data_IF_641457709490
#
_entry.id   IF_641457709490
#
_cell.length_a   1.000
_cell.length_b   1.000
_cell.length_c   1.000
_cell.angle_alpha   90.00
_cell.angle_beta   90.00
_cell.angle_gamma   90.00
#
_symmetry.space_group_name_H-M   'P 1'
#
loop_
_entity.id
_entity.type
_entity.pdbx_description
1 polymer ?
#
# COMPACT_ATOMS: atom_id res chain seq x y z
N UNK A 1 -21.13 21.66 0.66
CA UNK A 1 -20.48 19.89 1.15
C UNK A 1 -19.20 19.83 0.50
N UNK A 2 -18.13 19.94 1.26
CA UNK A 2 -16.63 20.01 0.35
C UNK A 2 -16.07 18.73 0.79
N UNK A 3 -15.18 18.30 -0.09
CA UNK A 3 -14.38 17.11 0.19
C UNK A 3 -12.89 17.93 -0.34
N UNK A 4 -11.52 17.60 0.79
CA UNK A 4 -10.63 18.22 0.67
C UNK A 4 -9.16 17.64 1.25
N UNK A 5 -9.17 16.50 0.26
CA UNK A 5 -7.62 15.63 0.12
C UNK A 5 -7.30 15.46 -1.02
N UNK A 6 -6.29 16.10 -1.41
CA UNK A 6 -5.91 16.16 -3.11
C UNK A 6 -4.93 14.38 -3.00
N UNK A 7 -5.13 13.42 -3.42
CA UNK A 7 -4.75 12.12 -3.38
C UNK A 7 -3.57 12.16 -4.15
N UNK A 8 -2.57 11.59 -3.68
CA UNK A 8 -1.13 11.86 -4.09
C UNK A 8 -1.10 10.55 -5.40
N UNK A 9 0.41 10.52 -6.31
CA UNK A 9 0.09 9.99 -7.44
C UNK A 9 -0.84 9.93 -8.15
N UNK A 10 -1.70 11.31 -8.10
CA UNK A 10 -2.53 11.44 -9.39
C UNK A 10 -1.55 12.33 -10.44
N UNK A 11 -1.79 12.22 -11.95
CA UNK A 11 -0.96 12.37 -12.95
C UNK A 11 -1.62 14.24 -12.79
N UNK A 12 -0.71 15.10 -13.25
CA UNK A 12 0.32 15.01 -13.91
C UNK A 12 1.86 14.65 -13.57
N UNK A 13 1.88 14.88 -12.46
CA UNK A 13 3.02 15.35 -11.26
C UNK A 13 3.77 13.54 -11.03
N UNK A 14 4.80 13.37 -10.87
CA UNK A 14 5.17 12.18 -10.12
C UNK A 14 4.96 11.90 -8.76
N UNK A 15 4.30 12.89 -8.00
CA UNK A 15 3.98 12.57 -6.63
C UNK A 15 2.54 13.19 -6.58
N UNK A 16 2.21 14.93 -6.85
CA UNK A 16 1.04 14.93 -6.60
C UNK A 16 0.80 15.48 -8.26
N UNK A 17 -0.65 16.01 -7.91
CA UNK A 17 -1.21 16.43 -9.11
C UNK A 17 -0.65 17.84 -9.23
N UNK A 18 0.33 18.31 -9.63
CA UNK A 18 1.38 19.44 -10.16
C UNK A 18 1.99 19.04 -11.31
N UNK A 19 1.84 20.32 -12.21
CA UNK A 19 2.34 19.52 -13.59
C UNK A 19 3.65 19.42 -12.89
N UNK A 20 4.64 18.92 -13.91
CA UNK A 20 6.00 18.45 -14.31
C UNK A 20 6.71 18.99 -15.34
N UNK A 21 7.85 19.33 -15.74
CA UNK A 21 8.49 18.75 -17.08
C UNK A 21 9.97 18.05 -16.90
N UNK A 22 9.80 17.85 -18.33
CA UNK A 22 11.58 16.89 -18.67
C UNK A 22 12.43 17.59 -19.81
N UNK A 23 13.33 17.20 -19.82
CA UNK A 23 14.09 17.43 -20.73
C UNK A 23 13.86 16.53 -22.46
N UNK A 24 13.41 15.42 -22.49
CA UNK A 24 13.29 14.49 -23.15
C UNK A 24 11.74 14.27 -23.25
N UNK A 25 11.27 13.27 -24.24
CA UNK A 25 9.95 12.82 -24.56
C UNK A 25 10.28 11.27 -23.12
N UNK A 26 9.41 11.54 -22.64
CA UNK A 26 9.13 9.96 -21.55
C UNK A 26 9.30 9.19 -22.34
N UNK A 27 10.24 8.09 -21.46
CA UNK A 27 10.79 6.92 -22.49
C UNK A 27 8.68 5.97 -22.03
N UNK A 28 8.05 6.47 -21.57
CA UNK A 28 6.84 5.61 -21.81
C UNK A 28 5.95 6.38 -22.70
N UNK A 29 5.09 5.50 -23.85
CA UNK A 29 4.11 6.10 -24.65
C UNK A 29 2.82 6.56 -23.82
N UNK A 30 2.67 5.24 -22.75
CA UNK A 30 1.26 5.70 -21.82
C UNK A 30 1.87 5.09 -20.38
N UNK A 31 1.40 5.74 -19.53
CA UNK A 31 0.90 5.41 -18.55
C UNK A 31 -0.07 5.84 -17.55
N UNK A 32 -0.32 4.46 -16.80
CA UNK A 32 -2.36 4.89 -16.02
C UNK A 32 -1.67 3.96 -14.44
N UNK A 33 -2.58 4.18 -13.68
CA UNK A 33 -2.40 3.95 -12.37
C UNK A 33 -3.51 4.03 -11.41
N UNK A 34 -3.32 3.78 -10.16
CA UNK A 34 -4.11 4.08 -8.94
C UNK A 34 -3.80 4.09 -7.80
N UNK A 35 -4.47 4.89 -6.81
CA UNK A 35 -3.84 5.01 -5.74
C UNK A 35 -4.67 6.11 -4.29
N UNK A 36 -4.29 5.24 -3.34
CA UNK A 36 -4.86 5.08 -2.38
C UNK A 36 -4.37 6.45 -1.43
N UNK A 37 -4.47 7.56 -0.79
CA UNK A 37 -4.37 8.14 0.84
C UNK A 37 -5.11 7.81 1.65
N UNK A 38 -3.99 7.30 2.53
CA UNK A 38 -5.17 6.86 4.18
C UNK A 38 -4.18 8.21 4.93
N UNK A 39 -5.85 8.72 5.57
CA UNK A 39 -5.42 9.71 6.35
C UNK A 39 -5.85 9.18 8.09
N UNK A 40 -6.15 8.16 8.32
CA UNK A 40 -6.55 7.41 9.36
C UNK A 40 -6.52 6.33 9.21
N UNK A 41 -6.40 5.06 10.71
CA UNK A 41 -7.10 3.78 10.66
C UNK A 41 -8.08 3.34 11.53
N UNK A 42 -8.18 4.02 11.96
CA UNK A 42 -9.31 4.25 13.23
C UNK A 42 -9.65 5.24 13.50
N UNK A 43 -11.05 5.58 13.49
CA UNK A 43 -11.66 4.82 12.62
C UNK A 43 -10.96 5.33 10.92
N UNK A 44 -11.57 4.07 10.40
CA UNK A 44 -10.41 3.65 8.28
C UNK A 44 -11.11 5.11 7.74
N UNK A 45 -10.41 6.09 7.26
CA UNK A 45 -10.00 7.23 6.35
C UNK A 45 -9.48 7.33 5.22
N UNK A 46 -10.06 6.87 4.05
CA UNK A 46 -9.16 7.20 3.06
C UNK A 46 -9.87 8.05 1.25
N UNK A 47 -8.79 8.71 0.68
CA UNK A 47 -8.77 9.15 -0.01
C UNK A 47 -8.60 8.02 -1.66
N UNK A 48 -8.89 7.82 -2.85
CA UNK A 48 -9.02 6.82 -3.39
C UNK A 48 -8.72 7.44 -5.22
N UNK A 49 -7.90 7.60 -5.93
CA UNK A 49 -7.91 8.06 -7.74
C UNK A 49 -7.40 6.96 -8.17
N UNK A 50 -7.67 7.01 -9.69
CA UNK A 50 -6.74 6.62 -10.70
C UNK A 50 -6.64 7.86 -11.73
N UNK A 51 -5.45 7.35 -12.78
CA UNK A 51 -5.18 8.27 -13.94
C UNK A 51 -4.56 7.24 -14.99
N UNK A 52 -4.47 8.06 -16.16
CA UNK A 52 -4.17 7.97 -17.31
C UNK A 52 -3.35 8.88 -17.87
N UNK A 53 -2.07 8.94 -18.39
CA UNK A 53 -1.37 9.85 -19.12
C UNK A 53 -0.85 9.20 -20.31
N UNK A 54 -0.85 9.94 -21.35
CA UNK A 54 -0.05 9.60 -22.98
C UNK A 54 0.77 11.01 -22.88
N UNK A 55 2.18 10.70 -23.51
CA UNK A 55 2.55 11.53 -24.36
C UNK A 55 3.48 11.94 -25.30
N UNK A 56 2.43 12.01 -26.57
CA UNK A 56 3.02 12.20 -27.95
C UNK A 56 3.35 13.75 -28.83
N UNK A 57 4.10 13.34 -29.62
CA UNK A 57 4.92 14.87 -30.08
C UNK A 57 5.29 15.96 -29.24
N UNK A 58 5.64 15.24 -28.34
CA UNK A 58 5.66 16.64 -26.89
C UNK A 58 4.59 17.15 -26.30
N UNK A 59 3.14 16.68 -26.76
CA UNK A 59 2.15 17.17 -25.93
C UNK A 59 2.32 15.96 -25.13
N UNK A 60 1.60 16.31 -23.77
CA UNK A 60 1.21 15.46 -22.93
C UNK A 60 -0.36 15.28 -22.67
N UNK A 61 -1.10 14.51 -22.63
CA UNK A 61 -2.39 14.37 -22.21
C UNK A 61 -2.63 13.50 -21.31
N UNK A 62 -3.17 14.13 -20.02
CA UNK A 62 -4.06 13.16 -18.89
C UNK A 62 -5.12 13.66 -18.48
N UNK A 63 -5.94 12.02 -18.04
CA UNK A 63 -7.17 11.97 -17.53
C UNK A 63 -7.13 11.74 -16.04
N UNK A 64 -7.82 12.24 -15.07
CA UNK A 64 -7.93 11.48 -13.73
C UNK A 64 -8.76 11.75 -13.11
N UNK A 65 -9.44 10.54 -12.17
CA UNK A 65 -10.59 10.68 -11.65
C UNK A 65 -10.10 10.35 -10.07
N UNK A 66 -10.95 11.43 -9.01
CA UNK A 66 -10.21 11.19 -7.85
C UNK A 66 -11.67 11.28 -6.63
N UNK A 67 -11.49 10.78 -5.55
CA UNK A 67 -12.54 10.56 -4.76
C UNK A 67 -12.03 11.31 -3.39
N UNK A 68 -12.22 12.09 -3.28
CA UNK A 68 -11.60 12.24 -1.50
C UNK A 68 -11.76 11.67 -0.26
N UNK A 69 -11.34 11.62 0.62
CA UNK A 69 -11.67 11.15 2.16
C UNK A 69 -12.71 11.98 2.90
N UNK A 70 -13.58 11.04 3.78
CA UNK A 70 -14.51 12.28 4.58
C UNK A 70 -14.32 12.77 5.56
N UNK A 71 -14.77 14.29 5.30
CA UNK A 71 -13.89 15.50 6.46
C UNK A 71 -14.60 15.85 7.01
N UNK A 72 -15.36 15.21 7.69
CA UNK A 72 -16.95 15.06 9.17
C UNK A 72 -15.18 14.76 9.93
N UNK A 73 -15.93 15.15 11.80
CA UNK A 73 -15.01 15.29 12.66
C UNK A 73 -14.23 13.86 12.78
N UNK A 74 -13.51 13.56 13.56
CA UNK A 74 -13.03 11.86 13.66
C UNK A 74 -13.72 11.59 14.78
N UNK A 75 -14.55 12.16 15.60
CA UNK A 75 -14.80 11.48 16.44
C UNK A 75 -16.84 11.02 16.05
N UNK A 76 -16.82 11.43 14.76
CA UNK A 76 -18.27 11.05 14.33
C UNK A 76 -18.04 10.31 12.70
N UNK A 77 -17.20 9.90 12.77
CA UNK A 77 -16.42 9.21 11.00
C UNK A 77 -17.34 8.12 10.76
N UNK A 78 -17.41 7.62 11.99
CA UNK A 78 -17.92 5.96 12.06
C UNK A 78 -19.50 6.06 11.90
N UNK A 79 -20.15 7.28 12.20
CA UNK A 79 -21.62 7.65 11.62
C UNK A 79 -21.88 8.36 10.72
N UNK A 80 -20.47 8.53 10.00
CA UNK A 80 -20.95 10.14 9.14
C UNK A 80 -21.49 9.29 7.92
N UNK A 81 -22.77 10.03 7.12
CA UNK A 81 -23.10 9.34 5.87
C UNK A 81 -23.21 10.23 4.85
N UNK A 82 -21.68 11.01 5.02
CA UNK A 82 -20.86 11.63 3.98
C UNK A 82 -20.38 10.75 2.84
N UNK A 83 -20.84 11.24 1.60
CA UNK A 83 -20.28 11.14 0.33
C UNK A 83 -19.68 11.91 -0.36
N UNK A 84 -18.40 11.67 -0.19
CA UNK A 84 -17.01 12.62 -1.00
C UNK A 84 -17.79 12.57 -2.60
N UNK A 85 -17.69 13.69 -3.28
CA UNK A 85 -18.18 13.64 -4.98
C UNK A 85 -16.82 13.37 -5.71
N UNK A 86 -17.36 12.60 -6.18
CA UNK A 86 -16.21 12.26 -7.74
C UNK A 86 -15.88 12.90 -8.46
N UNK A 87 -14.75 13.66 -8.87
CA UNK A 87 -13.93 14.29 -9.87
C UNK A 87 -13.78 13.81 -10.96
N UNK A 88 -13.42 14.30 -11.77
CA UNK A 88 -13.23 14.06 -13.46
C UNK A 88 -12.28 15.00 -13.56
N UNK A 89 -10.86 14.61 -13.79
CA UNK A 89 -9.87 15.80 -14.31
C UNK A 89 -9.45 16.04 -15.52
N UNK A 90 -9.32 16.47 -16.69
CA UNK A 90 -8.46 16.53 -17.77
C UNK A 90 -7.07 17.41 -17.66
N UNK A 91 -6.10 17.13 -18.23
CA UNK A 91 -4.79 17.52 -18.64
C UNK A 91 -3.79 17.90 -19.75
N UNK A 92 -3.82 18.79 -20.29
CA UNK A 92 -2.98 18.74 -21.59
C UNK A 92 -1.74 19.64 -21.35
N UNK A 93 -1.26 19.42 -21.89
CA UNK A 93 0.35 20.09 -21.29
C UNK A 93 1.14 20.17 -23.20
N UNK A 94 1.75 20.99 -23.42
CA UNK A 94 2.97 21.04 -24.32
C UNK A 94 4.24 21.87 -24.17
N UNK A 95 5.35 20.91 -24.18
CA UNK A 95 6.84 21.29 -23.80
C UNK A 95 6.92 21.95 -25.30
N UNK A 96 7.27 23.46 -24.81
CA UNK A 96 7.30 24.86 -26.06
C UNK A 96 8.76 24.81 -26.09
N UNK A 97 9.74 24.27 -25.13
CA UNK A 97 11.15 24.75 -25.15
C UNK A 97 12.06 24.07 -24.83
N UNK A 98 13.20 23.29 -25.08
CA UNK A 98 14.27 22.44 -24.61
C UNK A 98 15.20 23.37 -24.74
N UNK A 99 16.47 23.78 -23.96
CA UNK A 99 17.87 24.38 -24.70
C UNK A 99 18.81 23.81 -23.43
N UNK A 100 19.68 22.97 -23.77
CA UNK A 100 20.40 22.33 -22.70
C UNK A 100 20.09 21.58 -22.05
N UNK A 101 20.41 21.88 -20.39
CA UNK A 101 19.88 21.71 -19.20
C UNK A 101 18.24 21.89 -18.97
N UNK A 102 17.59 22.74 -19.67
CA UNK A 102 15.96 23.51 -19.33
C UNK A 102 15.36 23.13 -20.17
N UNK A 103 13.59 22.74 -19.42
CA UNK A 103 12.90 23.01 -20.28
C UNK A 103 11.70 23.80 -19.75
N UNK A 104 11.08 24.50 -20.45
CA UNK A 104 9.84 25.31 -20.53
C UNK A 104 8.43 24.30 -21.27
N UNK A 105 7.23 24.26 -20.16
CA UNK A 105 6.18 23.77 -20.95
C UNK A 105 5.19 24.74 -20.07
N UNK A 106 3.94 24.79 -21.08
CA UNK A 106 2.79 25.02 -20.81
C UNK A 106 1.61 24.75 -20.90
N UNK A 107 0.63 24.72 -20.20
CA UNK A 107 -0.97 24.05 -20.53
C UNK A 107 -1.98 24.04 -19.13
N UNK A 108 -3.04 23.76 -19.68
CA UNK A 108 -4.41 23.31 -19.16
C UNK A 108 -4.34 22.20 -17.88
N UNK A 109 -4.55 22.59 -16.58
CA UNK A 109 -5.19 21.58 -15.78
C UNK A 109 -6.27 21.61 -15.13
N UNK A 110 -6.91 20.75 -14.52
CA UNK A 110 -8.10 20.27 -13.46
C UNK A 110 -9.64 20.92 -14.42
N UNK A 111 -9.57 20.67 -15.57
CA UNK A 111 -11.06 20.56 -16.19
C UNK A 111 -11.73 19.44 -15.62
N UNK A 112 -12.49 19.65 -14.07
CA UNK A 112 -12.65 19.14 -13.27
C UNK A 112 -14.16 19.04 -13.10
N UNK A 113 -14.83 17.48 -13.43
CA UNK A 113 -16.25 17.87 -13.34
C UNK A 113 -16.32 17.27 -11.83
N UNK A 114 -17.41 17.82 -11.21
CA UNK A 114 -17.79 17.52 -9.90
C UNK A 114 -19.05 16.36 -10.05
N UNK A 115 -19.74 15.46 -9.48
CA UNK A 115 -21.07 14.79 -9.28
C UNK A 115 -21.62 15.19 -8.16
N UNK A 116 -22.35 16.50 -8.60
CA UNK A 116 -23.03 16.82 -7.17
C UNK A 116 -24.41 16.57 -7.00
N UNK A 117 -25.05 15.90 -6.15
CA UNK A 117 -26.04 15.08 -5.33
C UNK A 117 -27.44 15.99 -5.45
N UNK A 118 -27.18 17.18 -6.04
CA UNK A 118 -28.53 17.96 -6.06
C UNK A 118 -28.70 18.39 -7.91
N UNK A 119 -27.42 18.59 -8.59
CA UNK A 119 -27.78 19.15 -10.06
C UNK A 119 -26.85 18.27 -11.18
N UNK A 120 -26.25 17.13 -11.08
CA UNK A 120 -25.59 16.17 -11.56
C UNK A 120 -24.19 16.61 -12.09
N UNK A 121 -23.63 16.04 -13.39
CA UNK A 121 -22.34 16.88 -13.69
C UNK A 121 -22.13 17.99 -13.75
N UNK A 122 -21.57 19.23 -13.04
CA UNK A 122 -21.44 20.51 -13.34
C UNK A 122 -19.54 20.58 -13.53
N UNK A 123 -19.29 21.85 -14.32
CA UNK A 123 -18.22 22.36 -14.59
C UNK A 123 -17.54 23.76 -14.10
N UNK A 124 -17.38 24.03 -13.18
CA UNK A 124 -16.94 25.52 -12.53
C UNK A 124 -15.72 26.07 -13.39
N UNK A 125 -16.15 27.29 -14.10
CA UNK A 125 -14.98 27.58 -14.79
C UNK A 125 -13.66 28.49 -13.92
N UNK A 126 -13.96 28.69 -12.63
CA UNK A 126 -12.84 28.67 -11.61
C UNK A 126 -11.95 27.55 -11.48
N UNK A 127 -12.21 26.95 -11.97
CA UNK A 127 -11.25 25.25 -11.82
C UNK A 127 -10.11 25.37 -13.04
N UNK A 128 -10.07 25.93 -14.05
CA UNK A 128 -9.57 26.31 -14.94
C UNK A 128 -7.89 26.76 -14.88
N UNK A 129 -6.98 25.74 -14.11
CA UNK A 129 -5.31 26.31 -14.14
C UNK A 129 -4.79 26.42 -15.48
N UNK A 130 -4.71 27.33 -16.38
CA UNK A 130 -3.15 27.49 -16.57
C UNK A 130 -2.03 27.81 -15.96
N UNK A 131 -0.79 26.84 -16.48
CA UNK A 131 0.04 26.87 -15.93
C UNK A 131 1.57 26.92 -16.96
N UNK A 132 2.05 27.59 -16.40
CA UNK A 132 3.71 27.65 -16.62
C UNK A 132 4.98 26.86 -15.99
N UNK A 133 5.48 25.48 -16.69
CA UNK A 133 6.63 25.12 -15.79
C UNK A 133 8.17 25.50 -16.32
N UNK A 134 8.95 25.71 -15.42
CA UNK A 134 10.90 25.50 -15.93
C UNK A 134 11.17 24.48 -15.44
N UNK A 135 11.97 23.62 -15.54
CA UNK A 135 12.51 22.52 -15.00
C UNK A 135 13.96 22.15 -15.68
N UNK A 136 14.85 22.54 -14.64
CA UNK A 136 15.84 21.87 -14.97
C UNK A 136 16.89 20.93 -14.18
N UNK A 137 17.41 20.05 -15.13
CA UNK A 137 17.78 18.35 -14.84
C UNK A 137 19.27 18.29 -15.25
N UNK A 138 20.10 17.71 -14.09
CA UNK A 138 21.75 17.62 -13.86
C UNK A 138 22.00 16.01 -13.71
N UNK A 139 22.80 15.70 -14.59
CA UNK A 139 23.31 14.58 -14.62
C UNK A 139 24.90 14.59 -12.93
N UNK A 140 24.85 13.97 -11.99
CA UNK A 140 25.24 14.12 -11.01
C UNK A 140 26.28 12.38 -10.76
N UNK A 141 27.20 12.05 -11.72
CA UNK A 141 27.50 10.77 -11.73
C UNK A 141 26.50 10.03 -12.66
N UNK A 142 25.90 9.12 -11.17
CA UNK A 142 24.78 8.08 -11.65
C UNK A 142 23.75 8.55 -11.65
N UNK A 143 23.45 9.49 -10.61
CA UNK A 143 22.37 9.88 -10.08
C UNK A 143 21.96 11.23 -11.39
N UNK A 144 20.78 11.43 -11.35
CA UNK A 144 19.62 12.46 -12.69
C UNK A 144 19.06 12.88 -11.34
N UNK A 145 19.48 13.97 -11.24
CA UNK A 145 18.53 15.30 -10.77
C UNK A 145 17.45 15.76 -11.52
N UNK A 146 16.60 16.01 -11.29
CA UNK A 146 15.34 17.25 -12.25
C UNK A 146 14.60 17.72 -11.45
N UNK A 147 15.13 18.93 -10.94
CA UNK A 147 14.43 19.79 -10.41
C UNK A 147 13.33 21.10 -11.08
N UNK A 148 12.01 21.45 -10.90
CA UNK A 148 11.13 22.32 -11.24
C UNK A 148 10.19 23.47 -10.66
N UNK A 149 10.17 24.21 -11.02
CA UNK A 149 9.37 25.43 -10.73
C UNK A 149 8.06 25.99 -11.63
N UNK A 150 6.51 26.13 -11.20
CA UNK A 150 5.92 26.20 -11.85
C UNK A 150 5.16 27.09 -10.99
N UNK A 151 4.20 27.87 -12.00
CA UNK A 151 3.56 29.16 -11.76
C UNK A 151 1.87 28.67 -12.64
N UNK A 152 0.78 29.07 -12.26
CA UNK A 152 -0.70 28.92 -13.01
C UNK A 152 -1.29 29.63 -12.40
N UNK A 153 -2.73 29.88 -12.80
CA UNK A 153 -3.33 30.83 -12.49
C UNK A 153 -4.95 30.31 -11.52
N UNK A 154 -4.28 28.83 -11.71
CA UNK A 154 -5.52 27.93 -10.50
C UNK A 154 -5.22 28.31 -9.08
N UNK A 155 -5.88 27.59 -8.50
CA UNK A 155 -5.70 27.33 -7.17
C UNK A 155 -5.22 26.08 -7.20
N UNK A 156 -3.60 25.90 -7.06
CA UNK A 156 -3.58 24.45 -7.21
C UNK A 156 -3.03 24.33 -6.06
N UNK A 157 -4.55 23.89 -4.65
CA UNK A 157 -4.51 23.99 -3.67
C UNK A 157 -5.66 25.39 -3.12
N UNK A 158 -6.47 25.55 -4.01
CA UNK A 158 -7.11 26.18 -3.25
C UNK A 158 -8.74 25.65 -3.89
N UNK A 159 -10.21 25.39 -3.20
CA UNK A 159 -11.58 26.07 -3.10
C UNK A 159 -12.24 26.22 -1.69
N UNK A 160 -12.20 26.73 -0.77
CA UNK A 160 -13.19 26.96 0.23
C UNK A 160 -13.89 26.14 0.77
N UNK A 161 -13.26 25.21 2.20
CA UNK A 161 -14.01 24.69 2.69
C UNK A 161 -15.12 25.97 3.58
N UNK A 162 -16.45 25.86 3.81
CA UNK A 162 -17.51 26.77 4.12
C UNK A 162 -16.80 26.98 5.84
N UNK A 163 -16.62 28.24 6.32
CA UNK A 163 -16.61 28.78 6.85
C UNK A 163 -17.10 28.12 8.48
N UNK A 164 -16.55 27.47 9.07
CA UNK A 164 -16.76 26.85 10.55
C UNK A 164 -16.63 27.45 11.86
N UNK A 165 -15.98 28.74 11.34
CA UNK A 165 -15.78 30.30 12.06
C UNK A 165 -15.66 31.43 11.66
N UNK A 166 -16.95 32.00 12.63
CA UNK A 166 -17.12 33.52 12.14
C UNK A 166 -16.24 34.75 12.30
N UNK A 167 -14.49 33.87 12.46
CA UNK A 167 -13.95 35.39 12.98
C UNK A 167 -12.26 35.38 12.25
N UNK A 168 -11.88 34.33 11.64
CA UNK A 168 -11.12 34.72 10.40
C UNK A 168 -11.21 35.99 9.55
N UNK A 169 -11.06 36.65 9.25
CA UNK A 169 -10.80 37.73 8.11
C UNK A 169 -9.91 37.73 7.22
N UNK A 170 -10.95 38.37 6.20
CA UNK A 170 -10.84 37.64 4.62
C UNK A 170 -8.77 37.99 4.35
N UNK A 171 -8.71 36.97 3.64
CA UNK A 171 -7.33 36.56 3.12
C UNK A 171 -7.87 36.79 1.37
N UNK A 172 -7.64 38.42 1.16
CA UNK A 172 -7.72 38.56 -0.73
C UNK A 172 -6.49 38.51 -0.90
N UNK A 173 -6.18 37.86 -1.86
CA UNK A 173 -5.12 37.80 -3.05
C UNK A 173 -3.94 36.43 -2.59
N UNK A 174 -3.57 35.76 -3.93
CA UNK A 174 -3.59 35.77 -5.17
C UNK A 174 -3.73 34.65 -5.59
N UNK A 175 -4.37 34.78 -6.89
CA UNK A 175 -5.35 33.55 -8.17
C UNK A 175 -3.73 32.92 -8.60
N UNK A 176 -2.63 33.17 -7.91
CA UNK A 176 -1.77 31.93 -8.58
C UNK A 176 -0.67 31.43 -8.11
N UNK A 177 -0.99 30.48 -8.16
CA UNK A 177 -0.31 28.81 -6.94
C UNK A 177 1.16 29.11 -7.89
N UNK A 178 2.17 28.95 -6.71
CA UNK A 178 3.43 28.96 -7.35
C UNK A 178 3.06 27.27 -6.71
N UNK A 179 4.11 26.31 -7.19
CA UNK A 179 4.53 24.89 -6.95
C UNK A 179 6.27 24.56 -7.30
N UNK A 180 6.54 24.03 -6.80
CA UNK A 180 8.14 23.29 -6.73
C UNK A 180 7.89 22.00 -6.59
N UNK A 181 9.23 21.73 -7.22
CA UNK A 181 9.89 19.73 -6.99
C UNK A 181 10.80 19.89 -7.43
N UNK A 182 11.37 18.71 -7.03
CA UNK A 182 12.60 17.91 -7.15
C UNK A 182 12.42 16.08 -7.28
N UNK A 183 12.95 15.64 -8.59
CA UNK A 183 12.92 14.29 -8.57
C UNK A 183 14.67 14.21 -8.29
N UNK A 184 14.55 13.35 -7.62
CA UNK A 184 15.94 12.38 -7.74
C UNK A 184 16.25 10.81 -8.12
N UNK A 185 16.70 10.31 -9.79
CA UNK A 185 16.84 9.15 -9.99
C UNK A 185 17.98 8.68 -9.04
N UNK A 186 17.71 7.38 -8.84
CA UNK A 186 19.16 6.60 -8.24
C UNK A 186 19.09 5.32 -9.18
N UNK A 187 20.81 5.19 -8.78
CA UNK A 187 21.12 4.04 -10.08
C UNK A 187 20.45 2.61 -8.98
N UNK A 188 19.91 2.44 -8.06
CA UNK A 188 19.34 1.18 -7.63
C UNK A 188 18.18 0.57 -8.60
N UNK A 189 18.31 -0.21 -8.83
CA UNK A 189 17.43 -1.46 -9.80
C UNK A 189 17.74 -0.73 -10.98
N UNK A 190 18.80 -0.08 -11.65
CA UNK A 190 18.64 0.17 -12.66
C UNK A 190 18.09 -0.55 -13.66
N UNK A 191 18.36 -2.06 -13.79
CA UNK A 191 17.89 -2.76 -14.69
C UNK A 191 16.41 -2.60 -15.20
N UNK A 192 15.70 -1.84 -14.08
CA UNK A 192 13.78 -1.79 -14.28
C UNK A 192 13.54 -0.34 -14.17
N UNK A 193 14.69 0.63 -14.22
CA UNK A 193 14.50 2.19 -14.88
C UNK A 193 14.56 3.15 -13.56
N UNK A 194 15.73 2.21 -12.06
CA UNK A 194 16.04 3.25 -10.86
C UNK A 194 14.89 3.56 -10.30
N UNK A 195 15.51 3.59 -9.00
CA UNK A 195 14.22 4.16 -7.61
C UNK A 195 14.50 6.01 -7.85
N UNK A 196 13.26 6.33 -7.89
CA UNK A 196 13.08 7.86 -8.03
C UNK A 196 12.62 8.32 -6.42
N UNK A 197 13.27 9.34 -5.84
CA UNK A 197 12.66 10.05 -5.01
C UNK A 197 12.29 11.21 -5.28
N UNK A 198 11.36 11.67 -4.81
CA UNK A 198 10.61 12.59 -4.82
C UNK A 198 9.80 13.57 -3.92
N UNK A 199 10.47 14.73 -4.16
CA UNK A 199 9.99 16.16 -2.96
C UNK A 199 9.25 17.00 -3.68
N UNK A 200 7.70 17.29 -3.37
CA UNK A 200 7.13 18.15 -4.25
C UNK A 200 6.11 19.28 -2.75
N UNK A 201 6.39 20.82 -3.17
CA UNK A 201 5.63 21.43 -2.27
C UNK A 201 4.39 22.16 -3.51
N UNK A 202 3.01 21.57 -3.24
CA UNK A 202 1.49 22.30 -3.98
C UNK A 202 1.35 23.58 -3.80
N UNK A 203 2.45 24.17 -3.44
CA UNK A 203 1.26 25.66 -2.51
C UNK A 203 0.72 25.67 -0.94
N UNK A 204 0.68 24.15 -0.27
CA UNK A 204 0.29 24.39 0.82
C UNK A 204 1.07 23.29 1.66
N UNK A 205 1.65 22.07 1.38
CA UNK A 205 2.75 21.66 1.86
C UNK A 205 3.52 20.45 1.30
N UNK A 206 4.54 20.28 2.37
CA UNK A 206 5.63 19.51 1.33
C UNK A 206 5.23 18.05 1.51
N UNK A 207 5.43 17.60 -0.04
CA UNK A 207 4.81 16.12 0.03
C UNK A 207 6.95 15.36 -0.42
N UNK A 208 6.58 13.99 -0.08
CA UNK A 208 8.08 13.41 -0.31
C UNK A 208 7.20 11.91 -0.52
N UNK A 209 8.18 11.48 -1.20
CA UNK A 209 7.69 10.45 -2.32
C UNK A 209 8.66 9.35 -2.36
N UNK A 210 8.68 7.78 -3.07
CA UNK A 210 9.34 7.10 -3.72
C UNK A 210 8.28 6.44 -4.22
N UNK A 211 9.39 6.27 -6.16
CA UNK A 211 8.97 5.37 -6.75
C UNK A 211 9.65 4.37 -7.31
N UNK A 212 8.93 2.91 -6.94
CA UNK A 212 9.76 1.82 -6.70
C UNK A 212 9.46 0.78 -7.75
N UNK A 213 10.56 0.76 -8.94
CA UNK A 213 10.30 0.11 -9.84
C UNK A 213 10.03 -1.78 -9.49
N UNK A 214 8.97 -2.01 -10.08
CA UNK A 214 9.23 -3.59 -9.19
C UNK A 214 9.75 -4.53 -11.01
N UNK A 215 9.03 -3.92 -11.99
CA UNK A 215 9.74 -4.54 -13.29
C UNK A 215 10.22 -3.06 -14.37
N UNK A 216 10.49 -3.62 -15.33
CA UNK A 216 10.10 -2.43 -16.58
C UNK A 216 8.62 -1.61 -16.88
N UNK A 217 7.99 -2.09 -16.37
CA UNK A 217 6.46 -1.67 -16.98
C UNK A 217 5.79 -1.44 -15.78
N UNK A 218 6.17 -1.97 -14.40
CA UNK A 218 5.58 -1.85 -13.06
C UNK A 218 5.95 -1.16 -11.73
N UNK A 219 5.72 0.16 -11.20
CA UNK A 219 6.05 0.47 -10.29
C UNK A 219 4.87 1.02 -8.87
N UNK A 220 6.07 0.39 -7.89
CA UNK A 220 4.57 0.73 -6.70
C UNK A 220 5.58 2.36 -6.37
N UNK A 221 4.53 2.72 -5.64
CA UNK A 221 4.68 4.32 -5.36
C UNK A 221 4.39 4.46 -3.94
N UNK A 222 5.02 4.51 -2.62
CA UNK A 222 4.85 5.01 -1.59
C UNK A 222 5.08 6.55 -1.25
N UNK A 223 4.69 7.16 -0.34
CA UNK A 223 4.80 8.33 0.10
C UNK A 223 3.95 8.86 1.47
N UNK A 224 4.58 10.27 1.74
CA UNK A 224 3.40 10.74 2.74
C UNK A 224 3.25 12.30 2.05
N UNK A 225 2.24 12.74 2.07
CA UNK A 225 1.30 14.02 2.02
C UNK A 225 1.69 14.82 3.27
N UNK A 226 1.75 16.01 2.88
CA UNK A 226 1.93 17.03 4.13
C UNK A 226 3.00 17.04 5.15
N UNK A 227 3.91 16.70 4.87
CA UNK A 227 4.86 16.05 5.71
C UNK A 227 5.20 16.62 7.16
N UNK A 228 5.00 18.17 6.88
CA UNK A 228 5.02 19.07 8.44
C UNK A 228 3.98 18.98 9.11
N UNK A 229 3.24 18.61 8.81
CA UNK A 229 1.85 18.34 9.55
C UNK A 229 1.81 17.18 9.97
N UNK A 230 2.15 15.88 9.51
CA UNK A 230 2.70 14.33 10.43
C UNK A 230 2.91 14.46 12.26
N UNK A 231 3.49 15.64 12.88
CA UNK A 231 3.49 15.38 14.33
C UNK A 231 1.49 14.84 14.65
N UNK A 232 0.73 16.29 14.24
CA UNK A 232 -0.57 16.03 14.14
C UNK A 232 -1.29 15.18 13.28
N UNK A 233 -0.60 13.70 12.80
CA UNK A 233 -1.85 13.57 11.97
C UNK A 233 -2.77 12.24 12.98
N UNK A 234 -3.20 12.56 14.41
CA UNK A 234 -4.03 11.86 14.80
C UNK A 234 -5.12 13.01 15.39
N UNK A 235 -4.72 14.16 15.50
CA UNK A 235 -5.65 15.48 16.14
C UNK A 235 -6.85 15.64 15.13
N UNK A 236 -7.31 16.22 13.85
CA UNK A 236 -8.04 16.58 13.26
C UNK A 236 -7.92 16.36 11.75
N UNK A 237 -9.08 16.00 10.82
CA UNK A 237 -9.03 16.71 9.83
C UNK A 237 -9.44 17.81 9.36
N UNK A 238 -8.66 18.25 8.50
CA UNK A 238 -8.61 19.46 8.20
C UNK A 238 -7.72 19.80 6.21
N UNK A 239 -8.18 20.67 5.99
CA UNK A 239 -7.44 20.77 4.59
C UNK A 239 -5.79 20.74 4.43
N UNK A 240 -5.73 19.60 3.93
CA UNK A 240 -3.94 19.13 3.33
C UNK A 240 -3.85 18.64 4.93
N UNK A 241 -4.61 17.87 5.84
CA UNK A 241 -4.12 16.61 6.40
C UNK A 241 -3.42 15.80 5.76
N UNK A 242 -2.13 15.27 7.01
CA UNK A 242 -0.61 14.36 6.40
C UNK A 242 -1.55 13.15 6.49
N UNK A 243 -0.83 12.50 4.79
CA UNK A 243 -1.87 11.47 4.39
C UNK A 243 -0.31 10.32 4.38
N UNK A 244 -0.67 8.95 3.97
CA UNK A 244 0.16 8.21 4.03
C UNK A 244 -0.45 7.68 2.54
N UNK A 245 0.48 7.22 1.78
CA UNK A 245 -0.16 7.11 0.30
C UNK A 245 0.54 6.24 -0.09
N UNK A 246 -0.05 5.13 -1.02
CA UNK A 246 0.33 4.24 -1.77
C UNK A 246 -0.13 4.20 -3.14
N UNK A 247 0.40 3.48 -4.31
CA UNK A 247 -0.13 3.69 -5.79
C UNK A 247 0.62 2.50 -6.09
N UNK A 248 -0.04 2.28 -7.33
CA UNK A 248 0.41 1.43 -8.35
C UNK A 248 0.17 1.85 -9.68
N UNK A 249 1.30 1.74 -10.40
CA UNK A 249 1.53 2.43 -11.79
C UNK A 249 2.28 1.34 -12.40
N UNK A 250 1.41 1.46 -13.86
CA UNK A 250 1.32 0.53 -15.10
C UNK A 250 2.31 1.66 -16.43
N UNK A 251 3.28 1.16 -17.05
CA UNK A 251 3.75 2.06 -18.13
C UNK A 251 4.48 1.38 -19.06
N UNK A 252 3.71 2.07 -20.56
CA UNK A 252 3.85 0.92 -21.50
C UNK A 252 4.80 1.78 -22.31
N UNK A 253 6.05 1.24 -22.05
CA UNK A 253 7.41 1.60 -22.93
C UNK A 253 6.54 2.29 -24.47
N UNK A 254 7.47 3.65 -24.83
CA UNK A 254 7.44 4.31 -26.53
C UNK A 254 8.15 3.24 -27.21
N UNK A 255 7.30 1.79 -27.40
CA UNK A 255 8.51 0.98 -28.03
C UNK A 255 9.64 0.78 -28.78
N UNK A 256 10.30 -0.33 -28.41
CA UNK A 256 11.69 -1.19 -27.99
C UNK A 256 12.50 0.11 -29.05
N UNK A 257 13.20 1.09 -29.04
CA UNK A 257 14.56 2.07 -30.12
C UNK A 257 15.09 1.39 -29.55
N UNK A 258 15.57 0.14 -28.82
CA UNK A 258 16.91 -0.71 -28.66
C UNK A 258 17.31 -1.45 -30.05
N UNK A 259 18.13 -0.48 -30.84
CA UNK A 259 19.22 -1.18 -30.95
C UNK A 259 20.47 -1.95 -30.03
N UNK A 260 19.91 -3.64 -30.10
CA UNK A 260 20.85 -4.46 -29.65
C UNK A 260 22.66 -3.59 -29.49
N UNK A 261 23.24 -3.26 -28.43
CA UNK A 261 24.37 -3.24 -29.07
C UNK A 261 25.13 -4.15 -28.85
N UNK A 262 25.78 -4.55 -30.40
CA UNK A 262 26.13 -6.10 -30.50
C UNK A 262 25.93 -6.13 -31.97
N UNK A 263 26.82 -5.87 -32.83
CA UNK A 263 27.32 -6.23 -34.13
C UNK A 263 28.22 -5.11 -35.07
N UNK A 264 29.74 -5.04 -34.55
CA UNK A 264 30.16 -4.36 -35.42
C UNK A 264 29.86 -3.02 -35.66
N UNK A 265 31.31 -2.60 -36.39
CA UNK A 265 31.06 -0.85 -37.45
C UNK A 265 30.04 -0.69 -38.23
N UNK A 266 28.79 -0.68 -38.13
CA UNK A 266 27.39 -0.26 -39.51
C UNK A 266 29.13 0.69 -40.48
N UNK A 267 28.84 0.26 -41.52
CA UNK A 267 29.43 1.24 -42.41
C UNK A 267 28.56 2.55 -42.36
N UNK A 268 29.40 3.62 -42.82
CA UNK A 268 29.05 5.12 -42.99
C UNK A 268 27.93 5.13 -43.48
N UNK A 269 26.77 6.09 -43.14
CA UNK A 269 26.10 6.59 -44.25
C UNK A 269 26.49 7.49 -45.01
N UNK A 270 27.13 7.21 -45.97
CA UNK A 270 27.40 7.44 -47.78
C UNK A 270 26.30 6.68 -48.14
N UNK A 271 25.61 7.77 -48.89
CA UNK A 271 24.25 8.22 -50.01
C UNK A 271 22.95 7.64 -49.49
N UNK A 272 22.22 9.15 -49.49
CA UNK A 272 20.81 9.23 -49.66
C UNK A 272 20.41 7.98 -51.05
N UNK A 273 19.35 6.73 -51.22
CA UNK A 273 19.51 6.58 -52.35
C UNK A 273 18.28 7.67 -52.93
N UNK A 274 18.71 8.26 -54.00
CA UNK A 274 18.00 8.77 -54.81
C UNK A 274 17.15 7.42 -55.40
N UNK A 275 16.17 8.19 -56.18
CA UNK A 275 14.64 6.98 -56.72
C UNK A 275 14.98 5.99 -56.85
N UNK A 276 14.88 4.84 -56.63
CA UNK A 276 15.40 3.49 -56.31
C UNK A 276 13.73 2.70 -57.19
N UNK A 277 14.05 2.83 -58.65
CA UNK A 277 12.87 1.77 -59.34
C UNK A 277 12.93 0.72 -58.85
N UNK A 278 11.46 0.12 -58.86
CA UNK A 278 10.93 -1.22 -58.40
C UNK A 278 10.92 -1.89 -59.07
N UNK A 279 11.31 -1.40 -60.43
CA UNK A 279 11.23 -2.92 -61.89
C UNK A 279 12.50 -3.46 -61.46
N UNK A 280 13.54 -3.41 -61.13
CA UNK A 280 15.10 -3.80 -60.58
C UNK A 280 15.36 -4.86 -59.50
N UNK A 281 13.66 -4.86 -58.58
CA UNK A 281 14.25 -5.88 -57.52
C UNK A 281 14.06 -7.22 -57.73
N UNK A 282 15.20 -8.16 -57.93
CA UNK A 282 14.97 -9.83 -58.16
C UNK A 282 13.72 -9.93 -56.71
N UNK A 283 12.73 -10.94 -57.05
CA UNK A 283 11.90 -11.20 -56.38
C UNK A 283 12.30 -12.13 -55.77
N UNK A 284 13.65 -13.01 -55.75
CA UNK A 284 14.36 -13.76 -54.57
C UNK A 284 15.06 -13.06 -53.98
N UNK A 285 15.09 -11.85 -53.52
CA UNK A 285 15.87 -11.04 -52.69
C UNK A 285 14.70 -10.42 -51.67
N UNK A 286 13.81 -10.05 -52.42
CA UNK A 286 12.72 -9.69 -51.29
C UNK A 286 11.98 -10.82 -50.87
N UNK A 287 11.89 -11.73 -51.18
CA UNK A 287 11.63 -13.24 -50.57
C UNK A 287 12.37 -13.58 -49.25
N UNK A 288 13.91 -13.54 -49.54
CA UNK A 288 14.86 -13.73 -48.52
C UNK A 288 15.04 -12.58 -47.22
N UNK A 289 14.62 -11.18 -48.08
CA UNK A 289 14.21 -10.58 -47.07
C UNK A 289 13.55 -11.01 -46.33
N UNK A 290 12.18 -10.73 -46.77
CA UNK A 290 10.97 -11.23 -46.00
C UNK A 290 11.12 -12.48 -45.17
N UNK A 291 11.68 -13.78 -45.56
CA UNK A 291 12.57 -14.80 -44.58
C UNK A 291 13.34 -13.94 -43.49
N UNK A 292 14.08 -13.46 -43.63
CA UNK A 292 14.81 -12.94 -42.15
C UNK A 292 14.26 -11.87 -41.45
N UNK A 293 12.81 -11.48 -42.07
CA UNK A 293 12.68 -10.64 -40.83
C UNK A 293 11.42 -11.25 -40.27
N UNK A 294 10.79 -12.52 -40.79
CA UNK A 294 9.77 -13.26 -40.17
C UNK A 294 10.74 -14.33 -38.91
N UNK A 295 11.60 -14.26 -39.86
CA UNK A 295 12.78 -14.96 -38.98
C UNK A 295 13.01 -14.69 -37.20
N UNK A 296 13.68 -13.01 -37.62
CA UNK A 296 13.78 -12.25 -36.94
C UNK A 296 12.71 -11.94 -35.70
N UNK A 297 11.48 -11.82 -36.24
CA UNK A 297 10.57 -11.24 -35.54
C UNK A 297 10.08 -13.01 -34.49
N UNK A 298 10.20 -14.11 -35.08
CA UNK A 298 10.16 -15.59 -34.26
C UNK A 298 11.58 -15.58 -33.26
N UNK A 299 11.92 -14.67 -33.38
CA UNK A 299 13.38 -15.14 -32.33
C UNK A 299 13.10 -14.27 -31.59
N UNK A 300 12.62 -12.89 -31.52
CA UNK A 300 12.13 -11.82 -30.93
C UNK A 300 10.95 -12.33 -29.98
N UNK A 301 9.87 -13.36 -30.66
CA UNK A 301 8.77 -13.84 -29.71
C UNK A 301 9.24 -14.99 -28.87
N UNK A 302 10.10 -15.60 -29.45
CA UNK A 302 11.06 -16.79 -28.60
C UNK A 302 11.54 -16.16 -27.39
N UNK A 303 12.56 -15.25 -27.21
CA UNK A 303 13.34 -14.57 -26.17
C UNK A 303 12.35 -13.99 -24.96
N UNK A 304 11.17 -13.83 -25.83
CA UNK A 304 10.13 -12.86 -24.58
C UNK A 304 9.38 -14.38 -24.00
N UNK A 305 9.42 -15.34 -24.61
CA UNK A 305 8.59 -16.66 -24.10
C UNK A 305 9.66 -17.20 -23.09
N UNK A 306 11.18 -16.88 -23.46
CA UNK A 306 11.81 -17.37 -22.06
C UNK A 306 12.13 -16.38 -21.13
N UNK A 307 11.74 -14.93 -21.66
CA UNK A 307 11.70 -14.53 -20.22
C UNK A 307 10.59 -14.35 -19.06
N UNK A 308 9.32 -14.92 -19.97
CA UNK A 308 8.19 -15.70 -19.57
C UNK A 308 8.65 -16.62 -18.50
N UNK A 309 8.83 -17.57 -19.26
CA UNK A 309 9.78 -18.87 -18.23
C UNK A 309 10.75 -18.81 -17.63
N UNK A 310 11.59 -17.46 -17.47
CA UNK A 310 12.70 -17.39 -16.24
C UNK A 310 11.72 -17.11 -15.04
N UNK A 311 10.67 -15.72 -15.49
CA UNK A 311 9.99 -15.26 -14.29
C UNK A 311 9.03 -16.05 -13.60
N UNK A 312 8.44 -16.68 -14.46
CA UNK A 312 7.77 -17.77 -13.86
C UNK A 312 8.44 -18.61 -12.79
N UNK A 313 9.73 -19.67 -13.71
CA UNK A 313 10.34 -20.30 -12.58
C UNK A 313 11.21 -19.36 -11.15
N UNK A 314 11.56 -18.32 -11.26
CA UNK A 314 11.76 -17.67 -10.31
C UNK A 314 10.64 -17.72 -9.17
N UNK A 315 9.34 -17.37 -9.72
CA UNK A 315 8.21 -17.36 -8.76
C UNK A 315 7.47 -18.28 -8.28
N UNK A 316 8.02 -19.69 -9.42
CA UNK A 316 8.24 -21.13 -8.37
C UNK A 316 9.24 -21.23 -7.62
N UNK A 317 9.98 -21.17 -7.84
CA UNK A 317 11.52 -20.98 -6.34
C UNK A 317 11.14 -20.33 -5.03
N UNK A 318 10.87 -19.02 -5.66
CA UNK A 318 10.07 -18.55 -4.09
C UNK A 318 8.93 -19.55 -3.48
N UNK A 319 8.08 -19.79 -4.35
CA UNK A 319 6.86 -20.36 -3.54
C UNK A 319 7.31 -21.89 -3.12
N UNK A 320 8.01 -22.33 -3.58
CA UNK A 320 8.95 -23.75 -2.80
C UNK A 320 9.63 -23.43 -1.62
N UNK A 321 10.46 -22.26 -1.95
CA UNK A 321 11.17 -22.01 -0.67
C UNK A 321 9.88 -21.48 0.83
N UNK A 322 9.05 -20.66 0.41
CA UNK A 322 8.06 -20.04 1.12
C UNK A 322 7.22 -21.72 1.78
N UNK A 323 7.30 -22.50 1.04
CA UNK A 323 6.46 -23.92 1.58
C UNK A 323 7.42 -24.50 2.17
N UNK A 324 8.67 -24.46 2.56
CA UNK A 324 9.91 -24.92 3.61
C UNK A 324 9.91 -24.40 4.51
N UNK A 325 9.51 -23.17 4.89
CA UNK A 325 10.00 -22.25 6.22
C UNK A 325 8.62 -22.06 6.84
N UNK A 326 7.55 -22.41 5.77
CA UNK A 326 5.99 -22.74 7.05
C UNK A 326 5.97 -23.93 7.09
N UNK A 327 6.60 -25.12 6.52
CA UNK A 327 6.94 -26.71 7.30
C UNK A 327 7.65 -26.31 8.28
N UNK A 328 8.77 -25.94 8.37
CA UNK A 328 9.69 -25.31 9.27
C UNK A 328 9.25 -24.90 10.66
N UNK A 329 8.18 -23.71 10.43
CA UNK A 329 7.46 -23.46 11.78
C UNK A 329 6.37 -24.04 12.14
N UNK A 330 6.05 -24.66 11.43
CA UNK A 330 4.94 -25.64 12.00
C UNK A 330 5.47 -26.95 12.97
N UNK A 331 6.73 -27.31 12.34
CA UNK A 331 7.26 -28.25 12.70
C UNK A 331 7.86 -27.74 14.65
N UNK A 332 8.19 -26.49 14.28
CA UNK A 332 9.31 -25.73 15.66
C UNK A 332 7.86 -25.86 16.62
N UNK A 333 6.81 -25.32 15.93
CA UNK A 333 5.27 -24.82 17.09
C UNK A 333 4.69 -26.20 17.57
N UNK A 334 5.27 -27.31 16.88
CA UNK A 334 4.40 -28.80 17.36
C UNK A 334 5.66 -29.14 18.28
N UNK A 335 6.48 -28.73 18.17
CA UNK A 335 7.74 -29.81 19.03
C UNK A 335 7.90 -28.77 20.46
N UNK A 336 7.93 -27.06 20.18
CA UNK A 336 7.43 -26.73 21.30
C UNK A 336 6.50 -26.91 22.03
N UNK A 337 5.27 -27.19 21.51
CA UNK A 337 3.74 -27.46 22.08
C UNK A 337 4.16 -28.51 22.65
N UNK A 338 4.71 -29.26 22.23
CA UNK A 338 4.95 -31.05 22.90
C UNK A 338 5.97 -31.12 24.43
N UNK A 339 6.99 -30.06 23.93
CA UNK A 339 7.60 -29.93 24.64
C UNK A 339 6.92 -29.30 26.30
N UNK A 340 6.33 -27.80 25.77
CA UNK A 340 5.41 -27.31 27.16
C UNK A 340 4.01 -28.28 27.50
N UNK A 341 3.88 -29.36 26.94
CA UNK A 341 2.83 -29.77 27.51
C UNK A 341 3.61 -31.48 28.20
N UNK A 342 4.76 -31.67 27.94
CA UNK A 342 5.79 -32.63 28.86
C UNK A 342 5.90 -31.99 30.30
N UNK A 343 6.50 -30.68 30.01
CA UNK A 343 6.70 -29.88 30.99
C UNK A 343 5.58 -29.53 32.12
N UNK A 344 4.29 -29.23 31.41
CA UNK A 344 3.18 -29.01 32.33
C UNK A 344 2.60 -30.84 32.58
N UNK A 345 2.86 -31.83 32.04
CA UNK A 345 2.63 -33.01 32.67
C UNK A 345 3.48 -33.08 33.73
N UNK A 346 4.68 -33.40 34.15
CA UNK A 346 5.83 -33.14 34.55
C UNK A 346 5.05 -32.26 36.04
N UNK A 347 4.85 -30.84 35.88
CA UNK A 347 4.19 -29.96 37.20
C UNK A 347 3.36 -30.65 37.95
N UNK A 348 2.26 -31.33 37.06
CA UNK A 348 1.03 -32.15 37.74
C UNK A 348 1.48 -33.38 38.19
N UNK A 349 2.51 -34.07 37.87
CA UNK A 349 3.18 -35.12 38.23
C UNK A 349 3.68 -35.12 39.72
N UNK A 350 4.26 -33.66 40.09
CA UNK A 350 4.69 -33.15 41.38
C UNK A 350 4.15 -32.94 42.33
N UNK A 351 3.22 -31.93 41.79
CA UNK A 351 1.50 -31.19 42.57
C UNK A 351 1.19 -32.60 42.92
N UNK A 352 0.83 -34.33 42.49
CA UNK A 352 -0.25 -35.00 42.87
C UNK A 352 1.23 -35.80 43.69
N UNK A 353 2.08 -35.58 44.16
CA UNK A 353 3.20 -36.38 45.10
C UNK A 353 3.03 -34.95 46.49
N UNK A 354 2.54 -34.17 46.17
CA UNK A 354 2.76 -33.14 47.33
C UNK A 354 1.03 -33.13 48.10
N UNK A 355 0.13 -33.34 46.83
CA UNK A 355 -0.96 -33.57 47.54
C UNK A 355 -0.99 -34.57 47.95
N UNK A 356 -0.47 -35.60 48.07
CA UNK A 356 -0.70 -37.16 49.04
C UNK A 356 0.45 -36.98 50.04
N UNK A 357 1.55 -36.00 50.35
CA UNK A 357 2.36 -35.70 51.28
C UNK A 357 1.70 -34.77 52.36
N UNK A 358 0.48 -34.21 51.96
CA UNK A 358 -0.27 -33.09 52.40
C UNK A 358 0.32 -31.61 52.40
N UNK A 359 1.15 -31.40 51.84
CA UNK A 359 1.69 -30.43 51.10
C UNK A 359 0.60 -29.48 49.90
N UNK A 360 -0.40 -29.14 50.32
CA UNK A 360 -1.42 -28.74 49.32
C UNK A 360 -0.69 -27.27 49.48
N UNK A 361 -0.39 -26.41 49.65
CA UNK A 361 0.03 -25.14 49.46
C UNK A 361 1.56 -25.29 47.94
N UNK A 362 2.30 -26.01 48.10
CA UNK A 362 2.93 -26.31 47.13
C UNK A 362 2.77 -27.44 45.98
N UNK A 363 1.50 -28.38 46.52
CA UNK A 363 0.49 -28.51 45.31
C UNK A 363 0.29 -27.63 44.80
N UNK A 364 -0.50 -26.91 45.01
CA UNK A 364 -1.50 -25.59 44.30
C UNK A 364 -0.51 -24.83 43.16
N UNK A 365 1.07 -24.27 43.64
CA UNK A 365 2.25 -24.10 42.73
C UNK A 365 2.58 -24.65 41.97
N UNK A 366 2.73 -25.84 42.37
CA UNK A 366 2.76 -26.91 40.67
C UNK A 366 1.76 -26.97 40.16
N UNK A 367 0.54 -27.03 40.59
CA UNK A 367 -0.80 -26.84 39.54
C UNK A 367 -0.74 -25.22 38.30
N UNK A 368 -0.17 -24.75 39.16
CA UNK A 368 -0.43 -23.38 38.70
C UNK A 368 0.98 -22.90 37.39
N UNK A 369 2.63 -23.37 37.60
CA UNK A 369 2.92 -23.70 36.71
C UNK A 369 2.54 -24.57 35.79
N UNK A 370 1.89 -25.61 36.04
CA UNK A 370 1.35 -26.56 34.42
C UNK A 370 0.31 -25.70 33.98
N UNK A 371 -0.27 -25.13 34.64
CA UNK A 371 -1.25 -24.19 34.12
C UNK A 371 -0.73 -23.11 32.85
N UNK A 372 -0.17 -22.76 33.64
CA UNK A 372 0.68 -21.27 32.86
C UNK A 372 1.51 -22.08 31.64
N UNK A 373 1.62 -23.29 31.87
CA UNK A 373 2.53 -24.10 30.30
C UNK A 373 1.84 -24.47 29.24
N UNK A 374 0.36 -24.87 29.94
CA UNK A 374 -0.75 -25.42 29.06
C UNK A 374 -2.40 -24.80 29.94
N UNK A 375 -2.64 -24.00 29.54
CA UNK A 375 -4.14 -23.44 29.88
C UNK A 375 -4.84 -24.12 29.79
N UNK A 376 -5.11 -24.82 29.02
CA UNK A 376 -6.37 -26.13 28.66
C UNK A 376 -6.44 -27.27 28.86
N UNK A 377 -5.32 -27.53 30.41
CA UNK A 377 -5.41 -28.76 31.07
C UNK A 377 -6.02 -29.34 31.87
N UNK A 378 -7.30 -29.53 31.13
CA UNK A 378 -8.63 -30.32 32.13
C UNK A 378 -8.23 -31.29 33.44
N UNK A 379 -7.41 -31.71 33.59
CA UNK A 379 -6.34 -32.81 34.58
C UNK A 379 -5.71 -31.92 35.54
N UNK A 380 -5.25 -30.54 35.63
CA UNK A 380 -4.39 -29.71 36.02
C UNK A 380 -6.04 -29.02 37.11
N UNK A 381 -7.26 -28.51 36.49
CA UNK A 381 -7.89 -28.03 36.75
C UNK A 381 -8.63 -29.11 38.15
N UNK A 382 -9.20 -29.83 37.37
CA UNK A 382 -9.09 -31.19 38.13
C UNK A 382 -8.56 -31.27 39.55
N UNK A 383 -7.22 -31.33 39.60
CA UNK A 383 -6.32 -31.61 40.52
C UNK A 383 -6.46 -29.97 41.56
N UNK A 384 -6.49 -28.99 40.90
CA UNK A 384 -6.78 -27.80 42.13
C UNK A 384 -7.81 -27.66 42.47
N UNK A 385 -9.10 -28.52 42.02
CA UNK A 385 -10.20 -28.64 42.14
C UNK A 385 -9.84 -28.94 43.79
N UNK A 386 -9.39 -30.75 43.59
CA UNK A 386 -9.01 -31.42 44.87
C UNK A 386 -8.10 -30.47 45.68
N UNK A 387 -7.23 -29.74 45.77
CA UNK A 387 -6.39 -28.96 46.56
C UNK A 387 -7.35 -27.78 46.86
N UNK A 388 -8.27 -27.39 46.73
CA UNK A 388 -9.01 -26.28 46.81
C UNK A 388 -9.88 -27.09 48.06
N UNK A 389 -10.70 -28.15 47.72
CA UNK A 389 -11.41 -29.10 48.85
C UNK A 389 -10.75 -29.50 49.81
N UNK A 390 -9.53 -30.45 49.98
CA UNK A 390 -9.15 -30.70 51.07
C UNK A 390 -8.43 -29.28 51.98
N UNK A 391 -8.10 -27.87 51.63
CA UNK A 391 -7.89 -27.04 52.13
C UNK A 391 -9.16 -26.18 52.84
N UNK A 392 -10.50 -27.14 52.07
CA UNK A 392 -12.08 -26.97 52.99
C UNK A 392 -12.76 -25.34 52.37
N UNK A 393 -11.83 -24.81 50.78
CA UNK A 393 -12.68 -24.29 50.14
C UNK A 393 -13.33 -24.65 48.96
N UNK A 394 -14.44 -25.14 49.45
CA UNK A 394 -15.58 -25.52 48.62
C UNK A 394 -16.08 -24.99 47.76
N UNK A 395 -16.25 -24.02 47.67
CA UNK A 395 -16.38 -22.83 46.19
C UNK A 395 -15.06 -22.83 45.18
N UNK A 396 -14.41 -22.62 45.74
CA UNK A 396 -13.07 -22.23 44.51
C UNK A 396 -12.79 -23.98 43.85
N UNK A 397 -12.71 -24.86 44.80
CA UNK A 397 -13.49 -26.43 44.15
C UNK A 397 -14.13 -26.60 42.98
N UNK A 398 -15.14 -26.25 43.74
CA UNK A 398 -16.32 -26.59 42.59
C UNK A 398 -16.22 -25.55 41.49
N UNK A 399 -15.86 -24.69 41.31
CA UNK A 399 -15.41 -23.96 39.99
C UNK A 399 -14.67 -24.52 39.40
N UNK A 400 -13.35 -24.86 40.17
CA UNK A 400 -12.48 -25.71 39.12
C UNK A 400 -13.15 -26.96 38.46
N UNK A 401 -13.53 -27.86 39.06
CA UNK A 401 -14.08 -28.62 38.69
C UNK A 401 -14.98 -28.51 37.44
N UNK A 402 -15.79 -27.33 37.54
CA UNK A 402 -16.45 -27.77 36.62
C UNK A 402 -15.61 -26.53 35.19
N UNK A 403 -14.54 -25.80 35.54
CA UNK A 403 -13.63 -25.40 34.66
C UNK A 403 -12.97 -27.05 33.62
N UNK A 404 -12.49 -27.52 34.73
CA UNK A 404 -12.24 -29.16 34.26
C UNK A 404 -13.08 -29.64 33.62
N UNK A 405 -14.82 -29.74 32.94
CA UNK A 405 -15.44 -30.61 32.90
C UNK A 405 -15.94 -29.84 31.61
N UNK A 406 -15.69 -28.73 31.70
CA UNK A 406 -15.35 -27.22 30.25
C UNK A 406 -14.67 -27.94 29.27
N UNK A 407 -13.24 -28.44 29.69
CA UNK A 407 -12.11 -28.57 28.98
C UNK A 407 -12.17 -30.23 28.40
N UNK A 408 -13.09 -30.74 29.22
CA UNK A 408 -13.22 -32.33 29.40
C UNK A 408 -14.56 -33.00 29.58
N UNK A 409 -15.98 -32.49 28.95
CA UNK A 409 -16.97 -33.40 29.28
C UNK A 409 -17.05 -34.33 30.01
N UNK A 410 -16.00 -35.38 29.50
CA UNK A 410 -16.02 -36.68 29.43
C UNK A 410 -14.93 -37.31 30.84
N UNK A 411 -14.33 -35.98 31.86
CA UNK A 411 -14.25 -36.64 32.60
C UNK A 411 -15.02 -36.84 34.05
N UNK A 412 -15.24 -38.08 33.73
CA UNK A 412 -16.34 -38.97 34.70
C UNK A 412 -15.96 -38.98 36.31
N UNK A 413 -14.68 -38.96 36.66
CA UNK A 413 -14.39 -38.87 38.19
C UNK A 413 -14.98 -37.25 38.40
N UNK A 414 -14.54 -36.05 37.81
CA UNK A 414 -14.62 -35.01 37.81
C UNK A 414 -16.73 -34.93 38.26
N UNK A 415 -17.45 -35.33 37.68
CA UNK A 415 -18.16 -35.50 37.43
C UNK A 415 -18.93 -36.48 38.36
N UNK A 416 -18.50 -37.35 38.99
CA UNK A 416 -19.13 -38.06 40.15
C UNK A 416 -18.81 -37.21 41.25
N UNK A 417 -17.66 -36.42 41.71
CA UNK A 417 -17.16 -35.91 42.51
C UNK A 417 -18.31 -34.55 43.09
N UNK A 418 -18.39 -33.89 41.44
CA UNK A 418 -19.43 -32.81 41.40
C UNK A 418 -21.22 -33.40 42.17
N UNK A 419 -21.58 -34.52 41.32
CA UNK A 419 -22.83 -34.93 41.42
C UNK A 419 -22.69 -35.66 43.88
N UNK A 420 -21.72 -35.86 44.01
CA UNK A 420 -21.69 -36.58 45.29
C UNK A 420 -22.03 -34.98 46.21
N UNK A 421 -21.09 -33.90 46.07
CA UNK A 421 -20.86 -32.98 46.76
C UNK A 421 -22.28 -32.63 46.04
N UNK A 422 -22.93 -32.28 45.39
CA UNK A 422 -24.70 -31.95 45.28
C UNK A 422 -25.90 -32.75 46.10
N UNK A 423 -25.34 -33.66 46.14
CA UNK A 423 -26.40 -34.97 47.51
C UNK A 423 -25.62 -34.67 48.57
N UNK A 424 -25.11 -34.66 48.95
CA UNK A 424 -24.24 -34.03 50.19
C UNK A 424 -24.92 -32.69 50.51
N UNK A 425 -24.82 -31.33 49.72
CA UNK A 425 -25.18 -30.36 50.31
C UNK A 425 -26.70 -30.77 50.81
N UNK A 426 -27.58 -31.15 49.41
CA UNK A 426 -29.16 -31.52 49.77
C UNK A 426 -29.28 -32.44 51.05
N UNK A 427 -28.95 -33.49 52.00
CA UNK A 427 -28.56 -33.79 52.45
C UNK A 427 -28.55 -33.12 54.25
N UNK A 428 -27.90 -32.06 53.83
CA UNK A 428 -27.45 -31.16 55.07
C UNK A 428 -28.19 -30.17 54.88
N UNK A 429 -28.94 -29.83 54.16
CA UNK A 429 -30.37 -29.10 54.10
C UNK A 429 -31.62 -29.61 54.67
N UNK A 430 -31.80 -30.62 54.31
CA UNK A 430 -33.15 -31.50 54.67
C UNK A 430 -32.96 -31.81 55.97
N UNK A 431 -31.80 -32.26 57.31
CA UNK A 431 -31.77 -32.32 58.48
C UNK A 431 -31.57 -30.76 59.23
N UNK A 432 -31.82 -29.94 58.60
CA UNK A 432 -31.95 -28.70 59.23
C UNK A 432 -33.68 -28.16 59.11
N UNK A 433 -34.40 -28.64 58.60
CA UNK A 433 -36.06 -28.68 58.66
C UNK A 433 -37.34 -29.56 59.32
N UNK A 434 -36.42 -30.28 60.31
CA UNK A 434 -37.27 -31.32 61.20
C UNK A 434 -36.43 -30.50 62.61
#
# INVERSE_FOLDING_TARGET
MFGSTRIAYLRPGPMMKIPYTSLGPSPYLFTAGFSSEIHNLSPFNTAKGAYGTMELGGWTFGVSTATGGDTTSIANLEVSTYRAPVEFGFHVQKRVFVRDNISFSVGLQDIVFQNNTTNGLQLDPKDFSFFGIVSSQQDVGDYNLNAFIGFGTGGYGLIDTLKADTLSTQSEGMNAGVFAGAIFKTPYLEKWGGIDIVGEFDGNGINVGLRIPLTSDYRLNLGFTHIEKLPKWKERYWEGHAGITIGFEIAAARGSGVKTPGGGPAPSPRLQPGSTNYADIDTTLMMADYAVHTLRDSMGMMTNEMRNLITRLSAMEQHSKFLEDSLKAIKLNTNVGEQKMNDAMRHLSRSLRYFYAGNYRASLQEVEASLELNPNLALAYARRGSIYYKLGDIQRATINWNLALRMDPEYDDVRNVLKALHENRLKSTSMIED
#
